data_IF_325100000686
#
_entry.id   IF_325100000686
#
_cell.length_a   1.000
_cell.length_b   1.000
_cell.length_c   1.000
_cell.angle_alpha   90.00
_cell.angle_beta   90.00
_cell.angle_gamma   90.00
#
_symmetry.space_group_name_H-M   'P 1'
#
loop_
_entity.id
_entity.type
_entity.pdbx_description
1 polymer ?
#
# COMPACT_ATOMS: atom_id res chain seq x y z
N UNK A 1 -18.80 68.47 35.71
CA UNK A 1 -18.46 66.83 35.57
C UNK A 1 -17.92 66.91 34.83
N UNK A 2 -16.52 66.38 34.96
CA UNK A 2 -15.23 66.14 34.24
C UNK A 2 -15.76 65.03 33.07
N UNK A 3 -15.34 65.33 32.10
CA UNK A 3 -15.53 64.13 30.75
C UNK A 3 -14.67 63.21 30.93
N UNK A 4 -14.75 61.89 31.06
CA UNK A 4 -13.73 61.27 31.21
C UNK A 4 -13.57 60.38 29.63
N UNK A 5 -12.64 60.95 29.28
CA UNK A 5 -12.65 60.08 27.58
C UNK A 5 -10.55 60.15 27.40
N UNK A 6 -9.82 59.99 28.46
CA UNK A 6 -8.76 59.99 28.71
C UNK A 6 -7.88 58.42 29.11
N UNK A 7 -8.19 58.09 27.68
CA UNK A 7 -7.49 56.32 27.79
C UNK A 7 -7.86 55.66 26.27
N UNK A 8 -6.62 55.62 25.46
CA UNK A 8 -7.03 55.35 24.32
C UNK A 8 -8.17 54.04 23.75
N UNK A 9 -8.54 54.40 22.63
CA UNK A 9 -9.98 52.97 22.35
C UNK A 9 -9.41 51.53 22.17
N UNK A 10 -9.33 51.24 23.52
CA UNK A 10 -9.03 49.60 23.41
C UNK A 10 -8.75 49.09 22.28
N UNK A 11 -10.49 48.92 21.02
CA UNK A 11 -10.18 47.91 20.42
C UNK A 11 -9.43 48.72 19.58
N UNK A 12 -8.98 49.67 18.85
CA UNK A 12 -8.39 50.61 17.88
C UNK A 12 -7.11 49.54 18.41
N UNK A 13 -6.43 50.06 19.50
CA UNK A 13 -5.20 49.39 20.11
C UNK A 13 -4.86 48.00 19.96
N UNK A 14 -6.22 47.04 20.01
CA UNK A 14 -5.82 46.26 19.58
C UNK A 14 -5.67 45.52 18.41
N UNK A 15 -6.26 46.35 17.62
CA UNK A 15 -6.21 45.99 16.15
C UNK A 15 -5.09 46.61 15.60
N UNK A 16 -4.11 47.83 15.91
CA UNK A 16 -3.39 47.90 16.11
C UNK A 16 -2.05 47.27 16.11
N UNK A 17 -1.91 46.28 17.22
CA UNK A 17 -1.39 45.15 17.53
C UNK A 17 -1.38 43.98 16.71
N UNK A 18 -2.60 43.70 16.57
CA UNK A 18 -2.87 42.12 15.71
C UNK A 18 -2.21 42.61 13.94
N UNK A 19 -2.17 44.04 13.62
CA UNK A 19 -1.52 44.49 12.37
C UNK A 19 0.25 44.27 12.34
N UNK A 20 0.30 44.76 13.41
CA UNK A 20 1.92 44.92 13.81
C UNK A 20 2.34 43.34 13.78
N UNK A 21 1.95 42.53 14.80
CA UNK A 21 2.14 41.19 15.06
C UNK A 21 2.04 40.32 13.98
N UNK A 22 1.35 40.94 12.81
CA UNK A 22 1.36 40.05 11.80
C UNK A 22 2.18 40.35 10.88
N UNK A 23 2.62 41.80 10.51
CA UNK A 23 3.82 42.23 9.78
C UNK A 23 5.10 42.18 10.22
N UNK A 24 5.39 42.05 11.99
CA UNK A 24 6.55 41.41 12.50
C UNK A 24 6.66 39.85 12.37
N UNK A 25 5.59 38.93 12.67
CA UNK A 25 5.48 37.76 11.74
C UNK A 25 6.12 37.16 10.80
N UNK A 26 5.85 38.19 9.49
CA UNK A 26 6.07 38.03 8.04
C UNK A 26 7.55 38.33 8.11
N UNK A 27 7.84 39.47 8.52
CA UNK A 27 9.17 40.10 8.45
C UNK A 27 10.22 38.96 9.06
N UNK A 28 9.88 38.19 10.41
CA UNK A 28 10.60 37.34 11.26
C UNK A 28 10.83 36.19 10.29
N UNK A 29 9.81 35.88 9.65
CA UNK A 29 9.36 34.61 8.42
C UNK A 29 10.47 35.15 7.37
N UNK A 30 10.40 36.00 6.79
CA UNK A 30 11.34 36.44 6.12
C UNK A 30 12.80 36.51 6.07
N UNK A 31 13.24 36.67 7.87
CA UNK A 31 14.53 36.95 8.10
C UNK A 31 14.74 35.78 8.33
N UNK A 32 14.17 34.51 8.84
CA UNK A 32 14.39 32.99 9.07
C UNK A 32 14.84 32.57 7.81
N UNK A 33 13.71 32.92 6.25
CA UNK A 33 14.27 32.22 5.54
C UNK A 33 15.33 32.66 4.41
N UNK A 34 15.99 33.85 5.17
CA UNK A 34 17.22 34.28 4.92
C UNK A 34 18.01 34.03 5.48
N UNK A 35 18.31 33.56 6.79
CA UNK A 35 19.37 33.11 7.44
C UNK A 35 19.49 31.59 7.64
N UNK A 36 18.41 31.14 7.52
CA UNK A 36 18.28 29.81 6.65
C UNK A 36 18.89 29.19 5.56
N UNK A 37 18.68 30.00 4.36
CA UNK A 37 19.13 30.60 3.23
C UNK A 37 20.75 30.45 3.23
N UNK A 38 21.64 31.50 4.24
CA UNK A 38 22.58 31.82 4.17
C UNK A 38 23.39 30.43 4.96
N UNK A 39 22.55 29.63 5.75
CA UNK A 39 23.26 28.85 6.29
C UNK A 39 22.95 26.90 5.34
N UNK A 40 22.66 27.02 4.36
CA UNK A 40 22.28 26.03 3.81
C UNK A 40 23.17 25.32 3.56
N UNK A 41 23.80 24.18 3.57
CA UNK A 41 24.88 23.63 3.10
C UNK A 41 24.49 22.67 1.75
N UNK A 42 25.03 23.24 0.90
CA UNK A 42 25.34 22.72 -0.72
C UNK A 42 26.16 21.71 -1.44
N UNK A 43 27.09 21.32 -0.46
CA UNK A 43 28.20 19.99 -0.32
C UNK A 43 27.33 18.97 -0.94
N UNK A 44 27.17 18.33 -2.49
CA UNK A 44 26.54 17.03 -2.63
C UNK A 44 27.33 15.80 -2.17
N UNK A 45 28.40 15.74 -1.11
CA UNK A 45 28.56 14.64 -0.11
C UNK A 45 27.42 14.91 0.36
N UNK A 46 27.29 15.65 1.73
CA UNK A 46 26.46 15.33 2.40
C UNK A 46 24.77 15.43 2.24
N UNK A 47 24.49 16.08 0.63
CA UNK A 47 23.28 16.16 0.27
C UNK A 47 22.95 14.87 0.48
N UNK A 48 24.04 14.10 -0.50
CA UNK A 48 24.02 12.62 -0.62
C UNK A 48 23.91 11.73 0.17
N UNK A 49 24.27 11.96 1.72
CA UNK A 49 24.16 11.09 2.76
C UNK A 49 23.24 11.61 3.39
N UNK A 50 22.48 12.79 3.34
CA UNK A 50 21.32 13.18 3.72
C UNK A 50 19.67 12.08 2.93
N UNK A 51 20.03 12.14 1.99
CA UNK A 51 19.09 11.59 1.15
C UNK A 51 19.17 10.11 1.36
N UNK A 52 20.23 9.49 1.94
CA UNK A 52 20.39 7.89 1.63
C UNK A 52 19.99 7.61 3.23
N UNK A 53 19.87 8.69 4.62
CA UNK A 53 19.53 8.70 5.44
C UNK A 53 18.27 8.82 5.45
N UNK A 54 17.42 9.56 4.88
CA UNK A 54 15.89 9.52 4.52
C UNK A 54 15.14 8.78 3.75
N UNK A 55 15.83 7.96 2.83
CA UNK A 55 15.57 6.91 2.12
C UNK A 55 15.73 5.90 2.73
N UNK A 56 16.74 5.34 3.70
CA UNK A 56 16.80 4.25 4.62
C UNK A 56 15.63 4.65 5.88
N UNK A 57 15.37 5.72 6.59
CA UNK A 57 14.12 6.16 7.34
C UNK A 57 13.03 6.21 6.70
N UNK A 58 12.43 6.04 5.20
CA UNK A 58 11.53 6.21 4.95
C UNK A 58 11.24 4.79 4.75
N UNK A 59 11.96 4.29 4.31
CA UNK A 59 11.57 2.57 3.93
C UNK A 59 11.33 1.93 4.92
N UNK A 60 12.39 2.34 6.65
CA UNK A 60 11.89 1.75 7.82
C UNK A 60 10.96 1.61 8.28
N UNK A 61 10.69 3.53 8.13
CA UNK A 61 8.35 3.66 8.60
C UNK A 61 7.66 2.88 7.77
N UNK A 62 7.93 2.60 6.36
CA UNK A 62 6.87 2.02 5.09
C UNK A 62 6.84 0.66 5.88
N UNK A 63 7.98 0.19 6.19
CA UNK A 63 8.06 -1.61 6.55
C UNK A 63 7.27 -1.71 7.59
N UNK A 64 7.49 -0.63 8.88
CA UNK A 64 6.83 -0.59 9.91
C UNK A 64 5.11 -0.55 10.18
N UNK A 65 4.79 0.81 8.81
CA UNK A 65 3.26 0.71 8.76
C UNK A 65 2.94 -0.27 7.95
N UNK A 66 3.80 -0.96 6.94
CA UNK A 66 3.40 -1.98 6.06
C UNK A 66 2.73 -3.51 7.31
N UNK A 67 4.00 -3.66 8.22
CA UNK A 67 3.66 -4.75 9.19
C UNK A 67 2.43 -4.33 10.27
N UNK A 68 1.99 -3.34 10.45
CA UNK A 68 1.03 -2.89 11.52
C UNK A 68 -0.24 -3.18 10.95
N UNK A 69 -0.30 -2.78 9.21
CA UNK A 69 -1.67 -2.52 8.87
C UNK A 69 -1.64 -4.23 8.63
N UNK A 70 -0.72 -4.93 8.00
CA UNK A 70 -1.14 -6.80 8.10
C UNK A 70 -1.57 -7.06 9.87
N UNK A 71 -0.88 -6.63 10.52
CA UNK A 71 -1.20 -7.35 11.80
C UNK A 71 -3.00 -7.01 12.11
N UNK A 72 -3.12 -5.45 12.06
CA UNK A 72 -4.60 -5.16 11.92
C UNK A 72 -5.38 -5.90 11.18
N UNK A 73 -5.20 -6.52 10.40
CA UNK A 73 -6.26 -7.44 9.07
C UNK A 73 -6.09 -8.55 9.76
N UNK A 74 -4.91 -9.76 10.21
CA UNK A 74 -5.14 -10.50 10.80
C UNK A 74 -5.84 -10.52 12.27
N UNK A 75 -5.44 -9.52 13.30
CA UNK A 75 -6.94 -9.49 14.64
C UNK A 75 -7.99 -8.93 14.01
N UNK A 76 -8.72 -8.18 12.58
CA UNK A 76 -9.76 -8.16 12.08
C UNK A 76 -10.31 -10.17 11.58
N UNK A 77 -9.40 -10.46 11.65
CA UNK A 77 -10.32 -12.15 10.98
C UNK A 77 -9.77 -12.84 12.17
N UNK A 78 -9.17 -13.02 13.00
CA UNK A 78 -8.72 -13.38 14.20
C UNK A 78 -9.99 -13.41 15.12
N UNK A 79 -10.60 -11.82 14.81
CA UNK A 79 -12.07 -11.20 15.80
C UNK A 79 -13.03 -11.92 15.41
N UNK A 80 -13.12 -12.01 14.50
CA UNK A 80 -14.52 -12.40 13.18
C UNK A 80 -14.26 -14.13 13.79
N UNK A 81 -13.11 -14.82 13.39
CA UNK A 81 -13.40 -16.52 13.92
C UNK A 81 -13.30 -16.92 15.36
N UNK A 82 -13.26 -15.97 16.34
CA UNK A 82 -13.11 -16.06 18.13
C UNK A 82 -14.33 -15.50 18.27
N UNK A 83 -15.45 -14.99 17.35
CA UNK A 83 -16.98 -14.78 17.58
C UNK A 83 -17.85 -16.02 18.24
N UNK A 84 -17.38 -17.16 17.74
CA UNK A 84 -18.82 -18.41 17.81
C UNK A 84 -17.51 -19.67 18.55
N UNK A 85 -17.17 -19.69 19.32
CA UNK A 85 -17.15 -21.05 20.22
C UNK A 85 -18.35 -21.72 20.12
N UNK A 86 -18.47 -22.41 19.29
CA UNK A 86 -19.71 -23.49 19.52
C UNK A 86 -19.56 -23.97 20.83
N UNK A 87 -20.93 -23.79 21.34
CA UNK A 87 -21.01 -24.69 22.33
C UNK A 87 -20.44 -26.36 22.20
N UNK A 88 -19.65 -26.33 23.70
CA UNK A 88 -19.42 -28.07 23.57
C UNK A 88 -20.26 -28.84 22.70
N UNK A 89 -20.26 -29.84 21.50
CA UNK A 89 -21.45 -30.66 21.17
C UNK A 89 -21.58 -31.36 22.11
N UNK A 90 -22.64 -31.35 22.15
CA UNK A 90 -23.79 -32.21 23.10
C UNK A 90 -23.26 -33.91 22.77
N UNK A 91 -23.45 -34.73 24.14
CA UNK A 91 -23.14 -36.33 24.02
C UNK A 91 -23.93 -36.32 23.14
N UNK A 92 -23.96 -37.17 21.98
CA UNK A 92 -24.50 -37.93 21.21
C UNK A 92 -23.92 -39.93 21.48
N UNK A 93 -25.16 -40.82 21.33
CA UNK A 93 -25.21 -41.59 21.57
C UNK A 93 -24.30 -42.20 19.93
N UNK A 94 -23.78 -43.67 20.39
CA UNK A 94 -23.01 -44.65 19.14
C UNK A 94 -24.17 -44.32 18.17
N UNK A 95 -25.50 -45.10 18.32
CA UNK A 95 -26.30 -44.68 17.98
C UNK A 95 -26.87 -43.59 16.70
N UNK A 96 -26.80 -42.70 17.31
CA UNK A 96 -26.92 -41.24 16.96
C UNK A 96 -25.65 -40.97 15.77
N UNK A 97 -24.46 -41.44 16.20
CA UNK A 97 -23.43 -41.63 15.40
C UNK A 97 -23.47 -42.42 13.93
N UNK A 98 -24.08 -43.09 14.02
CA UNK A 98 -23.91 -44.36 13.03
C UNK A 98 -25.09 -44.05 12.01
N UNK A 99 -26.29 -43.58 12.87
CA UNK A 99 -27.37 -42.76 11.65
C UNK A 99 -26.88 -41.95 10.86
N UNK A 100 -26.09 -40.84 11.56
CA UNK A 100 -25.84 -39.96 11.13
C UNK A 100 -24.67 -39.90 10.13
N UNK A 101 -23.60 -41.06 10.20
CA UNK A 101 -22.83 -40.95 8.84
C UNK A 101 -23.68 -42.03 7.80
N UNK A 102 -24.31 -43.06 8.04
CA UNK A 102 -25.36 -43.39 7.09
C UNK A 102 -25.98 -42.88 6.20
N UNK A 103 -26.41 -41.49 6.93
CA UNK A 103 -27.04 -40.92 5.85
C UNK A 103 -26.17 -39.61 5.16
N UNK A 104 -24.78 -39.03 5.79
CA UNK A 104 -24.25 -38.34 4.97
C UNK A 104 -23.34 -39.39 3.78
N UNK A 105 -22.84 -40.55 3.96
CA UNK A 105 -22.58 -41.20 2.88
C UNK A 105 -23.56 -41.77 1.71
N UNK A 106 -24.87 -41.87 2.14
CA UNK A 106 -25.59 -41.83 1.12
C UNK A 106 -25.82 -40.18 0.23
N UNK A 107 -25.65 -39.33 0.77
CA UNK A 107 -25.64 -37.92 -0.07
C UNK A 107 -24.17 -37.77 -0.36
N UNK A 108 -23.18 -38.67 -0.13
CA UNK A 108 -21.91 -38.49 -1.06
C UNK A 108 -21.84 -39.50 -2.10
N UNK A 109 -22.39 -39.98 -2.59
CA UNK A 109 -22.44 -41.19 -3.59
C UNK A 109 -22.73 -40.42 -5.01
N UNK A 110 -23.76 -39.23 -4.43
CA UNK A 110 -24.59 -38.26 -5.73
C UNK A 110 -23.92 -37.21 -5.89
N UNK A 111 -22.56 -36.95 -5.33
CA UNK A 111 -21.67 -35.86 -5.61
C UNK A 111 -20.09 -35.72 -6.03
N UNK A 112 -19.79 -36.34 -7.12
CA UNK A 112 -18.77 -36.72 -7.37
C UNK A 112 -17.86 -35.23 -7.49
N UNK A 113 -17.40 -34.85 -6.46
CA UNK A 113 -16.28 -33.58 -6.65
C UNK A 113 -15.21 -34.24 -7.28
N UNK A 114 -15.45 -32.76 -8.73
CA UNK A 114 -14.17 -32.98 -9.51
C UNK A 114 -12.89 -33.00 -9.00
N UNK A 115 -11.92 -33.90 -8.83
CA UNK A 115 -10.50 -33.54 -7.94
C UNK A 115 -9.35 -33.12 -9.16
N UNK A 116 -8.11 -33.31 -8.70
CA UNK A 116 -6.67 -32.69 -9.35
C UNK A 116 -6.59 -34.18 -10.29
N UNK A 117 -7.27 -34.67 -10.84
CA UNK A 117 -6.84 -35.73 -11.43
C UNK A 117 -7.80 -35.72 -12.33
N UNK A 118 -9.14 -35.05 -12.22
CA UNK A 118 -10.21 -34.58 -13.07
C UNK A 118 -9.58 -33.70 -13.98
N UNK A 119 -9.26 -32.61 -13.77
CA UNK A 119 -8.99 -31.51 -14.19
C UNK A 119 -7.51 -30.95 -14.55
N UNK A 120 -7.18 -31.08 -16.11
CA UNK A 120 -5.71 -30.88 -16.36
C UNK A 120 -4.74 -29.38 -15.76
N UNK A 121 -3.60 -30.25 -15.51
CA UNK A 121 -2.62 -29.38 -15.00
C UNK A 121 -2.17 -28.35 -16.04
N UNK A 122 -3.43 -26.93 -15.19
CA UNK A 122 -2.51 -25.62 -15.89
C UNK A 122 -0.90 -25.16 -15.76
N UNK A 123 -0.23 -24.74 -17.42
CA UNK A 123 0.60 -24.64 -16.92
C UNK A 123 1.76 -23.22 -16.02
N UNK A 124 2.32 -23.34 -15.58
CA UNK A 124 2.86 -22.15 -15.07
C UNK A 124 3.27 -21.18 -16.60
N UNK A 125 2.61 -20.32 -16.43
CA UNK A 125 2.82 -18.93 -17.10
C UNK A 125 4.03 -18.31 -17.24
N UNK A 126 4.41 -18.46 -15.85
CA UNK A 126 6.49 -17.68 -15.78
C UNK A 126 7.29 -18.93 -16.08
N UNK A 127 6.90 -20.51 -16.75
CA UNK A 127 7.59 -21.20 -17.66
C UNK A 127 7.28 -21.95 -19.05
N UNK A 128 6.86 -20.85 -19.62
CA UNK A 128 6.30 -21.39 -20.94
C UNK A 128 7.64 -20.90 -21.40
N UNK A 129 8.13 -22.05 -22.62
CA UNK A 129 8.93 -21.84 -23.36
C UNK A 129 8.46 -21.39 -25.01
N UNK A 130 8.49 -20.18 -25.07
CA UNK A 130 8.16 -19.37 -26.28
C UNK A 130 8.57 -20.31 -27.55
N UNK A 131 7.64 -21.14 -28.21
CA UNK A 131 8.29 -21.48 -29.28
C UNK A 131 8.12 -20.69 -30.70
N UNK A 132 9.88 -20.22 -31.10
CA UNK A 132 9.77 -18.72 -32.20
C UNK A 132 11.01 -18.39 -32.12
N UNK A 133 10.93 -17.18 -32.64
CA UNK A 133 12.36 -16.57 -33.33
C UNK A 133 12.04 -15.35 -32.08
N UNK A 134 12.49 -15.35 -31.38
CA UNK A 134 13.35 -14.30 -29.88
C UNK A 134 14.33 -13.72 -30.25
N UNK A 135 14.34 -12.45 -30.64
CA UNK A 135 15.22 -11.25 -30.78
C UNK A 135 15.88 -11.04 -29.88
N UNK A 136 17.00 -11.10 -29.57
CA UNK A 136 17.81 -10.23 -28.52
C UNK A 136 18.50 -9.42 -28.15
N UNK A 137 18.44 -8.66 -29.95
CA UNK A 137 18.88 -7.53 -30.13
C UNK A 137 17.85 -6.37 -31.42
N UNK A 138 18.36 -5.22 -31.85
CA UNK A 138 17.45 -4.56 -32.59
C UNK A 138 17.84 -5.42 -34.14
N UNK A 139 19.26 -5.65 -34.18
CA UNK A 139 19.39 -5.89 -35.29
C UNK A 139 18.82 -7.30 -35.76
N UNK A 140 18.37 -8.33 -34.73
CA UNK A 140 18.15 -9.84 -35.19
C UNK A 140 16.80 -9.69 -35.53
N UNK A 141 16.00 -8.37 -34.41
CA UNK A 141 14.52 -7.97 -34.42
C UNK A 141 14.20 -7.63 -36.21
N UNK A 142 15.02 -6.35 -36.87
CA UNK A 142 15.11 -6.36 -38.08
C UNK A 142 15.03 -7.33 -39.00
N UNK A 143 16.30 -8.38 -38.85
CA UNK A 143 16.29 -9.50 -39.65
C UNK A 143 14.70 -10.70 -39.71
N UNK A 144 14.30 -10.76 -38.27
CA UNK A 144 13.75 -11.59 -38.39
C UNK A 144 11.90 -11.04 -39.07
N UNK A 145 11.79 -9.80 -38.61
CA UNK A 145 10.97 -9.01 -38.86
C UNK A 145 10.76 -8.73 -40.63
N UNK A 146 12.18 -8.75 -41.03
CA UNK A 146 12.57 -8.02 -42.40
C UNK A 146 12.13 -9.11 -43.15
N UNK A 147 12.32 -10.41 -42.97
CA UNK A 147 12.17 -11.76 -43.88
C UNK A 147 11.21 -12.32 -44.06
N UNK A 148 10.17 -11.89 -42.96
CA UNK A 148 8.77 -12.05 -42.92
C UNK A 148 7.89 -11.19 -44.12
N UNK A 149 8.48 -9.79 -43.80
CA UNK A 149 7.71 -8.87 -44.17
C UNK A 149 7.96 -9.08 -45.95
N UNK A 150 9.41 -9.88 -46.49
CA UNK A 150 9.60 -9.97 -47.45
C UNK A 150 8.98 -11.24 -48.28
N UNK A 151 8.49 -12.79 -47.45
CA UNK A 151 8.00 -13.56 -47.69
C UNK A 151 6.40 -13.52 -47.93
N UNK A 152 5.73 -12.58 -47.29
CA UNK A 152 4.49 -12.49 -47.39
C UNK A 152 3.96 -11.53 -48.89
N UNK A 153 5.21 -10.29 -49.37
CA UNK A 153 4.82 -9.64 -50.30
C UNK A 153 4.71 -10.78 -51.66
N UNK A 154 5.05 -11.73 -51.76
CA UNK A 154 5.55 -12.50 -52.77
C UNK A 154 4.41 -13.47 -52.91
N UNK A 155 3.57 -13.08 -52.80
CA UNK A 155 1.91 -14.42 -53.09
C UNK A 155 0.75 -13.53 -52.96
#
# INVERSE_FOLDING_TARGET
MPKKFATENSKAVVARERKKAAKESETQRKEKELEDAKWRDEDKQILKKQQRKEADEKKRQEQLQRKAEAKALLEKEMSSLKATKAPPPEKVTRAQIQARNHEVSKSKDSEKVETHLDAPLVENVNRLQIDGEEARNIDEAIQILGYRIFLLSHF
#
